data_IF_162275557193
#
_entry.id   IF_162275557193
#
_cell.length_a   1.000
_cell.length_b   1.000
_cell.length_c   1.000
_cell.angle_alpha   90.00
_cell.angle_beta   90.00
_cell.angle_gamma   90.00
#
_symmetry.space_group_name_H-M   'P 1'
#
loop_
_entity.id
_entity.type
_entity.pdbx_description
1 polymer ?
#
# COMPACT_ATOMS: atom_id res chain seq x y z
N UNK A 1 22.30 -7.81 14.22
CA UNK A 1 21.40 -6.93 15.06
C UNK A 1 19.89 -8.39 15.26
N UNK A 2 19.80 -8.19 16.80
CA UNK A 2 18.75 -9.69 16.50
C UNK A 2 17.34 -9.13 16.55
N UNK A 3 16.69 -9.58 15.86
CA UNK A 3 14.83 -8.92 15.67
C UNK A 3 14.30 -8.72 17.07
N UNK A 4 14.02 -7.90 17.51
CA UNK A 4 13.05 -7.42 18.63
C UNK A 4 11.92 -7.89 18.23
N UNK A 5 11.55 -8.83 18.57
CA UNK A 5 9.95 -9.40 18.55
C UNK A 5 8.88 -9.00 19.28
N UNK A 6 9.26 -8.11 20.15
CA UNK A 6 8.58 -7.44 20.72
C UNK A 6 8.06 -6.48 20.12
N UNK A 7 9.01 -5.91 19.60
CA UNK A 7 9.33 -4.65 18.73
C UNK A 7 8.27 -4.93 17.41
N UNK A 8 8.16 -5.96 16.75
CA UNK A 8 7.09 -6.43 15.63
C UNK A 8 5.83 -6.80 15.91
N UNK A 9 5.52 -7.16 17.62
CA UNK A 9 4.29 -7.21 17.97
C UNK A 9 3.85 -5.96 18.01
N UNK A 10 4.38 -4.71 18.51
CA UNK A 10 3.94 -3.47 18.95
C UNK A 10 3.66 -2.55 17.92
N UNK A 11 4.94 -2.93 16.51
CA UNK A 11 4.18 -2.40 15.47
C UNK A 11 2.81 -3.56 14.63
N UNK A 12 2.89 -4.23 14.86
CA UNK A 12 1.75 -4.95 14.28
C UNK A 12 0.37 -4.51 14.87
N UNK A 13 0.53 -4.50 16.30
CA UNK A 13 -0.92 -3.99 17.19
C UNK A 13 -1.18 -2.42 16.54
N UNK A 14 0.09 -1.44 16.28
CA UNK A 14 -0.20 -0.32 15.56
C UNK A 14 -0.99 0.12 14.00
N UNK A 15 -0.25 -0.96 13.47
CA UNK A 15 -1.55 -1.18 12.27
C UNK A 15 -2.91 -1.85 12.40
N UNK A 16 -2.88 -2.83 13.20
CA UNK A 16 -4.34 -3.23 13.32
C UNK A 16 -5.05 -1.50 13.56
N UNK A 17 -4.78 -1.02 14.74
CA UNK A 17 -5.08 0.00 15.18
C UNK A 17 -5.04 1.54 14.30
N UNK A 18 -3.94 0.97 13.25
CA UNK A 18 -4.11 2.18 11.95
C UNK A 18 -5.49 1.63 11.37
N UNK A 19 -5.39 0.44 10.84
CA UNK A 19 -6.69 0.15 9.95
C UNK A 19 -7.79 0.45 10.27
N UNK A 20 -8.63 0.38 11.98
CA UNK A 20 -9.51 0.48 12.68
C UNK A 20 -9.79 1.75 12.33
N UNK A 21 -8.76 2.71 12.60
CA UNK A 21 -8.75 4.24 12.14
C UNK A 21 -9.85 4.57 10.99
N UNK A 22 -8.74 3.83 9.90
CA UNK A 22 -9.33 3.55 8.28
C UNK A 22 -10.72 3.51 8.42
N UNK A 23 -10.89 2.70 8.79
CA UNK A 23 -12.42 1.78 8.71
C UNK A 23 -13.11 2.17 8.94
N UNK A 24 -13.41 3.00 10.51
CA UNK A 24 -13.94 4.54 11.00
C UNK A 24 -14.56 5.81 10.27
N UNK A 25 -13.41 5.97 9.14
CA UNK A 25 -13.11 7.08 8.30
C UNK A 25 -12.36 7.82 9.24
N UNK A 26 -11.60 7.81 9.56
CA UNK A 26 -10.80 8.61 10.47
C UNK A 26 -9.18 8.54 10.34
N UNK A 27 -8.87 9.37 8.51
CA UNK A 27 -7.63 8.73 8.24
C UNK A 27 -6.52 9.90 8.94
N UNK A 28 -6.48 11.47 9.42
CA UNK A 28 -5.98 11.65 10.72
C UNK A 28 -4.93 10.37 11.66
N UNK A 29 -6.24 9.98 12.40
CA UNK A 29 -5.51 9.22 13.24
C UNK A 29 -4.67 8.29 13.05
N UNK A 30 -4.76 7.78 11.80
CA UNK A 30 -4.70 6.85 11.56
C UNK A 30 -2.77 7.05 11.21
N UNK A 31 -2.68 8.04 10.50
CA UNK A 31 -1.45 8.80 10.06
C UNK A 31 -0.39 8.96 11.69
N UNK A 32 -1.04 10.03 12.31
CA UNK A 32 -0.53 9.90 13.86
C UNK A 32 -0.04 8.29 14.39
N UNK A 33 -0.80 7.61 14.06
CA UNK A 33 -0.51 6.01 14.62
C UNK A 33 0.94 5.68 13.58
N UNK A 34 0.58 5.64 12.12
CA UNK A 34 1.95 5.41 11.29
C UNK A 34 3.04 6.23 11.60
N UNK A 35 3.35 7.32 11.94
CA UNK A 35 4.22 8.64 12.52
C UNK A 35 4.82 7.98 13.08
N UNK A 36 4.64 7.25 13.99
CA UNK A 36 5.34 7.03 15.53
C UNK A 36 5.64 5.11 15.55
N UNK A 37 5.54 4.89 14.88
CA UNK A 37 5.91 3.30 14.87
C UNK A 37 7.50 3.48 14.55
N UNK A 38 8.30 2.50 15.42
CA UNK A 38 10.03 2.91 15.61
C UNK A 38 10.56 1.91 14.10
N UNK A 39 11.71 0.79 14.40
CA UNK A 39 12.00 0.09 13.19
C UNK A 39 11.18 -0.81 12.75
N UNK A 40 10.24 -0.98 11.42
CA UNK A 40 9.32 -1.16 10.70
C UNK A 40 9.57 -2.78 10.52
N UNK A 41 11.20 -3.26 9.62
CA UNK A 41 11.77 -4.14 9.64
C UNK A 41 9.94 -5.35 8.31
N UNK A 42 9.83 -6.20 8.25
CA UNK A 42 9.30 -6.78 7.43
C UNK A 42 7.62 -5.87 7.29
N UNK A 43 7.28 -4.55 8.34
CA UNK A 43 6.04 -4.09 8.08
C UNK A 43 6.52 -3.11 7.19
N UNK A 44 7.09 -2.78 6.87
CA UNK A 44 7.88 -1.10 5.79
C UNK A 44 6.35 -1.34 4.51
N UNK A 45 6.30 -2.11 3.91
CA UNK A 45 5.49 -2.02 2.79
C UNK A 45 3.91 -1.52 3.08
N UNK A 46 3.41 -2.71 4.29
CA UNK A 46 1.86 -2.24 4.87
C UNK A 46 1.80 -1.18 5.66
N UNK A 47 2.91 -0.63 6.30
CA UNK A 47 2.90 0.93 6.72
C UNK A 47 2.67 1.87 5.20
N UNK A 48 3.21 2.00 4.53
CA UNK A 48 3.34 2.65 3.24
C UNK A 48 2.00 2.48 2.46
N UNK A 49 1.57 1.54 2.45
CA UNK A 49 -0.07 1.39 1.99
C UNK A 49 -0.97 1.80 3.02
N UNK A 50 -1.05 1.52 4.02
CA UNK A 50 -2.08 2.45 5.14
C UNK A 50 -1.87 3.95 5.12
N UNK A 51 -0.66 4.35 4.97
CA UNK A 51 -0.63 5.68 4.90
C UNK A 51 -0.72 6.40 3.28
N UNK A 52 -0.64 5.49 2.12
CA UNK A 52 -1.28 6.18 0.84
C UNK A 52 -3.08 5.74 1.24
N UNK A 53 -3.64 5.08 2.07
CA UNK A 53 -5.06 4.97 2.13
C UNK A 53 -5.56 6.09 3.00
N UNK A 54 -4.86 6.61 3.85
CA UNK A 54 -4.86 7.82 4.76
C UNK A 54 -4.88 9.08 4.16
N UNK A 55 -4.06 9.26 3.34
CA UNK A 55 -3.86 9.97 2.42
C UNK A 55 -4.86 10.31 1.24
N UNK A 56 -5.36 9.02 0.19
CA UNK A 56 -6.53 9.22 -0.21
C UNK A 56 -8.10 9.49 0.14
N UNK A 57 -7.92 9.26 2.05
CA UNK A 57 -9.35 9.73 2.35
C UNK A 57 -9.58 11.11 2.67
N UNK A 58 -8.60 11.71 2.78
CA UNK A 58 -8.02 13.24 2.90
C UNK A 58 -8.26 13.77 1.19
N UNK A 59 -8.46 13.28 0.12
CA UNK A 59 -8.28 13.80 -1.06
C UNK A 59 -6.73 14.33 -1.12
N UNK A 60 -5.94 13.97 -0.59
CA UNK A 60 -4.50 14.13 -0.69
C UNK A 60 -3.96 12.97 -1.85
N UNK A 61 -4.13 12.91 -2.85
CA UNK A 61 -3.55 12.22 -4.16
C UNK A 61 -2.62 12.15 -4.06
N UNK A 62 -1.50 13.44 -4.20
CA UNK A 62 0.31 13.04 -4.61
C UNK A 62 0.95 12.42 -3.77
N UNK A 63 0.09 12.65 -2.16
CA UNK A 63 1.34 11.78 -1.39
C UNK A 63 0.88 10.62 -1.24
N UNK A 64 -1.06 10.14 -1.23
CA UNK A 64 -1.18 8.79 -1.25
C UNK A 64 -0.61 8.11 -2.60
N UNK A 65 -0.48 8.63 -3.70
CA UNK A 65 0.73 7.71 -4.67
C UNK A 65 2.00 7.80 -4.25
N UNK A 66 2.93 8.70 -3.87
CA UNK A 66 4.09 8.43 -3.57
C UNK A 66 3.75 7.25 -2.14
N UNK A 67 3.42 7.46 -1.09
CA UNK A 67 3.53 5.97 -0.50
C UNK A 67 2.74 5.15 -0.71
N UNK A 68 1.49 4.77 -1.85
CA UNK A 68 1.45 3.12 -2.61
C UNK A 68 2.87 2.99 -3.51
N UNK A 69 3.39 4.32 -4.00
CA UNK A 69 4.86 3.35 -4.97
C UNK A 69 5.93 2.93 -4.06
N UNK A 70 6.24 3.36 -2.98
CA UNK A 70 7.15 2.90 -1.49
C UNK A 70 6.48 1.91 -0.96
N UNK A 71 5.24 1.47 -0.91
CA UNK A 71 4.88 -0.11 -0.88
C UNK A 71 5.43 -0.76 -1.93
N UNK A 72 4.85 -0.42 -2.86
CA UNK A 72 5.14 -1.64 -3.78
C UNK A 72 6.35 -1.49 -3.63
N UNK A 73 7.59 -0.88 -3.78
CA UNK A 73 9.15 -0.85 -3.69
C UNK A 73 9.46 -1.97 -2.92
N UNK A 74 8.72 -1.80 -1.75
CA UNK A 74 9.26 -2.31 -0.25
C UNK A 74 8.32 -4.01 -0.44
N UNK A 75 7.74 -4.78 -1.33
CA UNK A 75 7.00 -5.49 -1.84
C UNK A 75 7.70 -6.32 -1.95
N UNK A 76 8.21 -7.95 -0.90
CA UNK A 76 8.99 -8.88 -1.82
C UNK A 76 8.33 -9.63 -2.82
N UNK A 77 6.97 -9.75 -2.30
CA UNK A 77 6.42 -10.20 -3.40
C UNK A 77 5.48 -9.69 -4.20
N UNK A 78 6.14 -10.16 -5.92
CA UNK A 78 5.75 -9.81 -7.36
C UNK A 78 4.06 -9.55 -7.69
N UNK A 79 3.30 -10.77 -6.92
CA UNK A 79 2.02 -10.78 -6.99
C UNK A 79 1.27 -9.30 -6.18
N UNK A 80 1.53 -8.90 -5.38
CA UNK A 80 1.23 -7.79 -4.12
C UNK A 80 1.40 -6.37 -4.96
N UNK A 81 2.90 -6.54 -5.24
CA UNK A 81 2.85 -5.40 -6.10
C UNK A 81 2.22 -5.16 -7.44
N UNK A 82 1.62 -5.87 -7.96
CA UNK A 82 1.24 -5.84 -9.36
C UNK A 82 -0.37 -5.60 -8.60
N UNK A 83 -1.12 -6.03 -7.86
CA UNK A 83 -2.36 -6.13 -7.24
C UNK A 83 -2.44 -4.53 -6.75
N UNK A 84 -1.05 -3.76 -6.05
CA UNK A 84 -1.20 -2.40 -5.44
C UNK A 84 -1.21 -1.71 -6.62
N UNK A 85 -0.41 -1.69 -7.24
CA UNK A 85 -0.15 -0.64 -9.01
C UNK A 85 -0.89 -0.97 -9.59
N UNK A 86 -2.05 -1.65 -9.34
CA UNK A 86 -3.02 -2.21 -10.52
C UNK A 86 -4.17 -1.02 -9.59
N UNK A 87 -4.76 -0.72 -8.27
CA UNK A 87 -5.22 -0.55 -7.49
C UNK A 87 -5.28 1.23 -7.56
N UNK A 88 -4.09 1.24 -7.23
CA UNK A 88 -3.38 3.05 -7.62
C UNK A 88 -3.47 3.90 -8.67
N UNK A 89 -4.08 2.85 -10.22
CA UNK A 89 -4.21 3.40 -11.33
C UNK A 89 -5.33 3.54 -11.77
N UNK A 90 -6.51 2.41 -11.06
CA UNK A 90 -7.85 2.39 -11.07
C UNK A 90 -8.23 3.58 -9.97
N UNK A 91 -6.97 4.26 -9.24
CA UNK A 91 -8.13 5.25 -8.48
C UNK A 91 -7.56 6.67 -9.27
N UNK A 92 -6.38 6.72 -10.12
CA UNK A 92 -6.11 7.89 -10.93
C UNK A 92 -7.21 8.32 -12.27
N UNK A 93 -8.12 7.07 -12.49
CA UNK A 93 -8.73 6.80 -13.64
C UNK A 93 -10.40 6.92 -13.00
N UNK A 94 -10.57 7.32 -11.99
CA UNK A 94 -12.23 7.77 -11.55
C UNK A 94 -11.86 9.84 -12.60
N UNK A 95 -10.90 9.88 -13.36
CA UNK A 95 -11.60 10.84 -14.49
C UNK A 95 -11.20 9.96 -15.87
N UNK A 96 -10.25 8.48 -15.94
CA UNK A 96 -9.95 7.83 -16.94
C UNK A 96 -10.09 6.21 -17.19
N UNK A 97 -11.00 5.43 -16.65
CA UNK A 97 -10.73 4.28 -16.24
C UNK A 97 -10.48 3.04 -17.42
N UNK A 98 -10.22 3.38 -18.47
CA UNK A 98 -10.53 2.63 -19.50
C UNK A 98 -8.71 1.87 -20.14
N UNK A 99 -7.48 2.62 -20.14
CA UNK A 99 -6.68 2.65 -20.43
C UNK A 99 -5.78 2.13 -19.04
N UNK A 100 -6.73 2.12 -17.91
CA UNK A 100 -5.98 1.13 -16.27
C UNK A 100 -6.05 -0.02 -16.98
N UNK A 101 -7.27 -0.35 -17.34
CA UNK A 101 -7.71 -1.98 -17.80
C UNK A 101 -7.20 -2.73 -18.53
N UNK A 102 -6.34 -1.39 -19.97
CA UNK A 102 -5.77 -2.35 -21.11
C UNK A 102 -3.96 -2.33 -20.60
N UNK A 103 -3.47 -1.90 -19.95
CA UNK A 103 -2.31 -2.09 -19.37
C UNK A 103 -2.39 -3.32 -18.37
N UNK A 104 -3.22 -3.29 -17.47
CA UNK A 104 -3.66 -4.16 -16.72
C UNK A 104 -3.71 -5.84 -17.90
N UNK A 105 -4.16 -6.05 -19.07
CA UNK A 105 -4.54 -6.89 -20.25
C UNK A 105 -3.08 -7.36 -20.66
N UNK A 106 -2.26 -6.25 -20.55
CA UNK A 106 -1.06 -6.19 -21.18
C UNK A 106 0.34 -7.55 -19.93
N UNK A 107 -0.53 -6.58 -19.00
CA UNK A 107 0.73 -7.21 -17.85
C UNK A 107 0.72 -8.98 -18.00
N UNK A 108 -1.08 -8.90 -18.15
CA UNK A 108 -1.70 -10.61 -17.71
C UNK A 108 -1.14 -11.49 -18.69
N UNK A 109 -0.33 -11.23 -20.40
CA UNK A 109 -1.03 -11.86 -21.45
C UNK A 109 0.92 -12.13 -21.34
N UNK A 110 1.87 -11.27 -20.72
CA UNK A 110 3.42 -10.78 -20.45
C UNK A 110 3.91 -12.30 -19.54
N UNK A 111 2.98 -12.64 -18.92
CA UNK A 111 2.64 -13.67 -18.04
C UNK A 111 2.54 -14.55 -17.95
N UNK A 112 2.01 -15.16 -19.32
CA UNK A 112 1.43 -15.97 -19.47
C UNK A 112 2.61 -16.99 -20.66
N UNK A 113 3.40 -17.72 -20.16
CA UNK A 113 4.43 -18.18 -20.90
C UNK A 113 3.85 -18.60 -22.20
N UNK A 114 3.40 -18.50 -23.29
CA UNK A 114 3.55 -18.48 -24.14
C UNK A 114 4.61 -19.37 -24.84
N UNK A 115 4.48 -20.35 -24.93
CA UNK A 115 5.66 -21.56 -25.78
C UNK A 115 7.18 -21.21 -26.05
N UNK A 116 7.78 -22.16 -25.78
CA UNK A 116 8.39 -23.34 -26.36
C UNK A 116 9.59 -24.35 -25.36
#
# INVERSE_FOLDING_TARGET
MQPDVAQWIRVSKRLTQASGYLELGLPQQALDVLDNLGPLGPFEAQVELLRGEAYRRQQRFQEAAVSFRAAAEKSLSARDRQALLLMSVCYQQTGNVVEALRRLAQARDASSPESK
#
